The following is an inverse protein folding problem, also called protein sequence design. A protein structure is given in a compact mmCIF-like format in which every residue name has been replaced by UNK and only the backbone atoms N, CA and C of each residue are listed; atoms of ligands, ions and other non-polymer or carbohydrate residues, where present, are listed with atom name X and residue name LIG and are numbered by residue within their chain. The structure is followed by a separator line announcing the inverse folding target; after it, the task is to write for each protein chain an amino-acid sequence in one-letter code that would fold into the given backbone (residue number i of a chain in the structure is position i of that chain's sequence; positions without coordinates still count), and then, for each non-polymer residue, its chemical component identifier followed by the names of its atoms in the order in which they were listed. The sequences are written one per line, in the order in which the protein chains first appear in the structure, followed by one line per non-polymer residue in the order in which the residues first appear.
data_IF_280532988171
#
_entry.id   IF_280532988171
#
_cell.length_a   1.000
_cell.length_b   1.000
_cell.length_c   1.000
_cell.angle_alpha   90.00
_cell.angle_beta   90.00
_cell.angle_gamma   90.00
#
_symmetry.space_group_name_H-M   'P 1'
#
loop_
_entity.id
_entity.type
_entity.pdbx_description
1 polymer ?
#
# COMPACT_ATOMS: atom_id res chain seq x y z
N UNK A 1 13.98 -28.81 -22.83
CA UNK A 1 12.70 -28.07 -22.71
C UNK A 1 12.23 -27.81 -21.20
N UNK A 2 12.67 -26.56 -21.03
CA UNK A 2 12.62 -25.99 -19.25
C UNK A 2 11.00 -25.87 -18.72
N UNK A 3 10.95 -26.23 -17.93
CA UNK A 3 9.24 -26.35 -17.30
C UNK A 3 8.80 -24.89 -17.51
N UNK A 4 9.38 -23.79 -17.60
CA UNK A 4 9.00 -22.40 -17.98
C UNK A 4 8.18 -22.55 -19.59
N UNK A 5 8.37 -23.36 -20.29
CA UNK A 5 8.18 -23.82 -22.04
C UNK A 5 6.27 -24.38 -21.76
N UNK A 6 6.14 -25.18 -20.15
CA UNK A 6 5.02 -26.01 -20.54
C UNK A 6 3.31 -25.22 -19.63
N UNK A 7 3.66 -24.23 -19.32
CA UNK A 7 2.96 -23.11 -18.58
C UNK A 7 2.77 -21.85 -19.14
N UNK A 8 1.96 -22.33 -21.18
CA UNK A 8 1.76 -20.84 -21.42
C UNK A 8 0.62 -20.34 -20.73
N UNK A 9 0.81 -18.73 -20.15
CA UNK A 9 0.11 -18.28 -19.71
C UNK A 9 -0.74 -17.45 -20.66
N UNK A 10 -2.19 -17.46 -20.53
CA UNK A 10 -2.77 -16.57 -21.72
C UNK A 10 -2.67 -14.99 -21.08
N UNK A 11 -2.78 -13.91 -22.40
CA UNK A 11 -2.68 -12.80 -22.47
C UNK A 11 -3.90 -12.25 -21.87
N UNK A 12 -4.06 -11.10 -20.72
CA UNK A 12 -5.04 -10.55 -20.28
C UNK A 12 -5.40 -9.86 -21.47
N UNK A 13 -6.97 -10.05 -20.88
CA UNK A 13 -8.44 -9.39 -22.18
C UNK A 13 -8.65 -8.40 -21.30
N UNK A 14 -7.63 -6.81 -22.27
CA UNK A 14 -7.74 -5.08 -21.77
C UNK A 14 -9.45 -4.78 -21.99
N UNK A 15 -9.91 -5.20 -22.97
CA UNK A 15 -11.21 -4.53 -23.35
C UNK A 15 -11.98 -5.07 -22.39
N UNK A 16 -13.01 -5.86 -22.46
CA UNK A 16 -13.44 -6.89 -21.49
C UNK A 16 -13.61 -6.24 -19.79
N UNK A 17 -12.35 -5.62 -19.52
CA UNK A 17 -12.20 -5.56 -18.02
C UNK A 17 -12.22 -4.06 -18.38
N UNK A 18 -12.32 -3.08 -19.27
CA UNK A 18 -12.34 -1.98 -19.12
C UNK A 18 -14.00 -1.18 -19.44
N UNK A 19 -14.41 -2.13 -20.50
CA UNK A 19 -16.00 -1.99 -20.21
C UNK A 19 -16.76 -2.68 -19.27
N UNK A 20 -16.46 -3.85 -18.17
CA UNK A 20 -16.47 -3.65 -16.65
C UNK A 20 -16.18 -2.81 -16.14
N UNK A 21 -15.18 -1.84 -15.69
CA UNK A 21 -15.10 -0.78 -15.16
C UNK A 21 -15.47 0.20 -15.26
N UNK A 22 -16.31 0.72 -16.53
CA UNK A 22 -16.99 1.47 -17.07
C UNK A 22 -18.45 1.42 -16.55
N UNK A 23 -18.66 0.12 -16.38
CA UNK A 23 -20.50 0.10 -16.36
C UNK A 23 -20.74 0.03 -14.54
N UNK A 24 -19.47 -0.86 -14.10
CA UNK A 24 -19.67 -0.09 -12.47
C UNK A 24 -19.47 1.24 -11.84
N UNK A 25 -18.45 2.05 -13.03
CA UNK A 25 -17.97 3.26 -12.51
C UNK A 25 -19.50 4.17 -12.58
N UNK A 26 -20.16 3.81 -13.92
CA UNK A 26 -21.18 4.49 -14.08
C UNK A 26 -22.30 3.92 -13.30
N UNK A 27 -22.51 2.98 -12.81
CA UNK A 27 -23.57 2.32 -11.68
C UNK A 27 -23.19 3.45 -10.03
N UNK A 28 -21.78 3.34 -10.18
CA UNK A 28 -21.31 4.09 -8.60
C UNK A 28 -21.42 5.43 -8.93
N UNK A 29 -21.48 5.93 -10.14
CA UNK A 29 -22.12 7.93 -10.18
C UNK A 29 -23.86 7.82 -9.94
N UNK A 30 -24.39 6.74 -10.57
CA UNK A 30 -25.81 6.84 -10.52
C UNK A 30 -26.23 6.93 -8.75
N UNK A 31 -25.74 5.85 -8.48
CA UNK A 31 -26.06 5.99 -6.73
C UNK A 31 -25.55 7.43 -6.02
N UNK A 32 -24.22 7.56 -6.43
CA UNK A 32 -23.91 8.84 -5.55
C UNK A 32 -25.02 10.00 -5.92
N UNK A 33 -25.36 10.29 -7.22
CA UNK A 33 -26.40 10.84 -7.23
C UNK A 33 -27.49 11.12 -6.67
N UNK A 34 -28.12 9.59 -6.56
CA UNK A 34 -29.34 9.51 -5.82
C UNK A 34 -29.38 9.32 -4.09
N UNK A 35 -27.57 9.44 -3.55
CA UNK A 35 -27.59 9.54 -2.16
C UNK A 35 -26.94 11.31 -2.18
N UNK A 36 -27.04 11.84 -2.79
CA UNK A 36 -26.83 13.54 -2.50
C UNK A 36 -28.21 14.11 -2.50
N UNK A 37 -29.00 13.52 -3.79
CA UNK A 37 -30.21 13.72 -3.52
C UNK A 37 -31.23 13.80 -2.42
N UNK A 38 -31.09 12.40 -2.15
CA UNK A 38 -31.71 12.15 -0.29
C UNK A 38 -31.02 12.87 0.46
N UNK A 39 -29.62 12.85 0.63
CA UNK A 39 -28.98 13.87 1.65
C UNK A 39 -29.58 15.28 1.61
N UNK A 40 -30.12 15.98 -0.27
CA UNK A 40 -31.08 17.13 0.23
C UNK A 40 -32.07 17.06 0.71
N UNK A 41 -32.91 16.43 0.55
CA UNK A 41 -34.02 15.61 1.36
C UNK A 41 -34.18 16.17 2.59
N UNK A 42 -33.08 15.05 3.24
CA UNK A 42 -32.89 14.95 4.66
C UNK A 42 -32.36 16.24 5.20
N UNK A 43 -31.56 16.81 4.64
CA UNK A 43 -31.40 18.27 5.34
C UNK A 43 -32.57 19.51 5.64
N UNK A 44 -33.31 18.92 4.52
CA UNK A 44 -35.01 20.05 4.44
C UNK A 44 -35.22 19.46 5.53
N UNK A 45 -35.76 17.78 5.47
CA UNK A 45 -36.85 17.20 6.58
C UNK A 45 -36.40 17.55 7.70
N UNK A 46 -34.93 17.64 8.13
CA UNK A 46 -34.06 17.42 9.76
C UNK A 46 -34.60 18.99 10.29
N UNK A 47 -34.92 20.09 9.56
CA UNK A 47 -35.18 21.46 9.77
C UNK A 47 -36.26 21.36 10.68
N UNK A 48 -36.49 22.12 11.31
CA UNK A 48 -37.70 22.29 12.36
C UNK A 48 -37.59 21.79 13.98
N UNK A 49 -37.03 20.84 14.01
CA UNK A 49 -37.07 20.37 15.84
C UNK A 49 -37.00 21.04 16.93
N UNK A 50 -36.18 21.94 16.77
CA UNK A 50 -36.47 23.50 17.57
C UNK A 50 -37.76 24.22 17.54
N UNK A 51 -38.22 24.87 16.49
CA UNK A 51 -39.51 25.08 16.35
C UNK A 51 -40.56 24.44 16.71
N UNK A 52 -40.68 22.97 16.45
CA UNK A 52 -41.60 22.31 17.33
C UNK A 52 -41.36 22.06 18.79
N UNK A 53 -39.86 21.88 19.16
CA UNK A 53 -40.08 22.27 20.78
C UNK A 53 -40.32 22.90 21.39
N UNK A 54 -40.42 24.48 20.76
CA UNK A 54 -40.68 25.78 21.64
C UNK A 54 -41.99 25.39 21.49
N UNK A 55 -43.24 25.03 20.23
CA UNK A 55 -44.63 25.30 20.35
C UNK A 55 -44.80 24.01 21.45
N UNK A 56 -44.22 22.75 21.50
CA UNK A 56 -44.76 22.08 22.28
C UNK A 56 -44.72 22.73 23.56
N UNK A 57 -43.44 23.75 24.27
CA UNK A 57 -43.27 24.27 25.22
C UNK A 57 -44.55 25.15 25.66
N UNK A 58 -44.70 25.90 24.77
CA UNK A 58 -45.72 26.96 24.56
C UNK A 58 -47.01 26.27 24.89
N UNK A 59 -47.48 25.32 24.00
CA UNK A 59 -48.87 24.62 24.39
C UNK A 59 -48.93 23.82 26.10
N UNK A 60 -47.90 23.24 26.12
CA UNK A 60 -47.88 22.76 27.48
C UNK A 60 -47.76 23.61 28.63
N UNK A 61 -47.28 24.39 28.78
CA UNK A 61 -47.05 26.13 29.79
C UNK A 61 -48.15 26.75 30.04
N UNK A 62 -49.42 26.38 28.45
CA UNK A 62 -50.58 27.30 28.69
C UNK A 62 -51.70 25.80 29.37
N UNK A 63 -51.85 24.74 28.83
CA UNK A 63 -52.43 23.52 29.51
C UNK A 63 -51.98 23.75 30.93
N UNK A 64 -50.91 23.89 31.56
CA UNK A 64 -50.62 23.98 33.02
C UNK A 64 -50.88 25.45 33.51
N UNK A 65 -50.72 26.74 32.92
CA UNK A 65 -51.61 27.83 33.31
C UNK A 65 -53.46 27.66 33.29
N UNK A 66 -54.08 26.69 32.35
CA UNK A 66 -55.70 26.26 32.46
C UNK A 66 -55.64 25.44 33.48
N UNK A 67 -54.80 24.44 34.04
CA UNK A 67 -54.87 23.91 35.07
C UNK A 67 -54.67 24.56 35.99
N UNK A 68 -53.85 25.32 36.74
CA UNK A 68 -53.76 26.17 37.91
C UNK A 68 -54.53 27.14 37.91
N UNK A 69 -55.69 27.52 36.79
CA UNK A 69 -56.78 28.16 36.81
C UNK A 69 -57.92 27.55 37.37
N UNK A 70 -58.32 26.33 37.22
CA UNK A 70 -58.85 25.31 37.28
C UNK A 70 -58.97 24.82 38.60
N UNK A 71 -57.95 24.61 39.30
CA UNK A 71 -57.76 23.88 40.30
C UNK A 71 -58.20 25.33 41.81
N UNK A 72 -57.64 26.99 41.51
CA UNK A 72 -57.88 27.77 41.73
C UNK A 72 -59.53 27.91 42.41
N UNK A 73 -60.26 27.47 41.10
CA UNK A 73 -61.57 28.01 41.09
C UNK A 73 -62.43 26.92 41.65
N UNK A 74 -61.87 25.85 41.80
CA UNK A 74 -62.28 24.38 42.21
C UNK A 74 -62.39 24.58 43.97
N UNK A 75 -61.05 25.26 44.36
CA UNK A 75 -60.56 25.81 45.77
C UNK A 75 -61.90 26.70 46.15
N UNK A 76 -61.68 27.76 45.73
CA UNK A 76 -63.11 28.66 45.44
C UNK A 76 -64.64 27.90 45.53
N UNK A 77 -64.29 27.29 44.80
CA UNK A 77 -65.78 26.49 44.64
C UNK A 77 -66.08 25.76 45.99
N UNK A 78 -65.04 25.13 46.80
CA UNK A 78 -64.94 24.11 47.74
C UNK A 78 -65.68 25.44 49.21
N UNK A 79 -64.84 26.25 48.65
CA UNK A 79 -65.01 27.19 49.85
C UNK A 79 -66.82 27.61 50.16
N UNK A 80 -67.32 28.02 49.01
CA UNK A 80 -68.44 28.28 48.75
C UNK A 80 -69.19 27.32 49.44
N UNK A 81 -69.33 26.03 49.14
CA UNK A 81 -69.79 24.79 49.57
C UNK A 81 -70.06 24.74 51.08
N UNK A 82 -68.33 24.92 51.86
CA UNK A 82 -68.41 24.87 52.90
C UNK A 82 -69.01 26.13 53.55
N UNK A 83 -68.91 26.83 53.46
CA UNK A 83 -70.13 28.23 53.82
C UNK A 83 -71.47 28.11 53.72
N UNK A 84 -71.72 27.27 52.20
CA UNK A 84 -72.95 27.10 52.46
C UNK A 84 -73.44 26.28 53.44
N UNK A 85 -73.14 25.01 53.69
CA UNK A 85 -73.08 24.01 54.25
C UNK A 85 -73.21 24.54 55.62
N UNK A 86 -72.32 25.19 56.41
CA UNK A 86 -72.32 26.46 57.95
C UNK A 86 -73.41 27.03 57.68
N UNK A 87 -73.82 27.86 56.72
CA UNK A 87 -74.99 28.34 56.62
C UNK A 87 -76.17 28.01 56.92
N UNK A 88 -76.53 26.68 55.84
CA UNK A 88 -77.49 25.99 56.68
C UNK A 88 -77.78 25.01 57.43
N UNK A 89 -76.24 24.74 58.28
CA UNK A 89 -76.57 24.47 59.73
C UNK A 89 -76.86 25.01 61.13
N UNK A 90 -76.60 26.77 60.48
CA UNK A 90 -76.78 28.03 61.39
C UNK A 90 -78.45 27.98 60.98
N UNK A 91 -78.82 27.87 60.31
CA UNK A 91 -80.41 28.22 59.72
C UNK A 91 -81.22 27.00 60.92
N UNK A 92 -81.01 25.70 60.23
CA UNK A 92 -81.17 24.60 61.11
C UNK A 92 -81.46 24.85 62.97
N UNK A 93 -80.27 25.36 63.46
CA UNK A 93 -79.58 25.41 64.63
C UNK A 93 -81.33 26.89 64.81
N UNK A 94 -81.21 27.90 64.42
CA UNK A 94 -82.14 29.10 64.23
C UNK A 94 -83.63 28.51 64.31
N UNK A 95 -83.79 27.19 63.44
CA UNK A 95 -84.84 27.14 63.41
C UNK A 95 -85.62 26.72 64.30
N UNK A 96 -84.80 25.81 65.05
CA UNK A 96 -84.79 24.53 66.25
C UNK A 96 -84.68 25.55 67.30
N UNK A 97 -84.08 26.87 67.61
CA UNK A 97 -84.39 27.50 68.51
C UNK A 97 -85.65 28.38 68.64
N UNK A 98 -86.58 28.95 67.58
CA UNK A 98 -87.54 29.34 67.31
C UNK A 98 -88.31 28.72 67.76
N UNK A 99 -88.46 26.98 67.73
CA UNK A 99 -89.54 26.34 67.69
C UNK A 99 -89.75 25.66 69.37
N UNK A 100 -88.17 25.77 69.57
CA UNK A 100 -88.00 25.86 71.40
C UNK A 100 -88.72 26.76 72.11
N UNK A 101 -88.38 28.07 71.69
CA UNK A 101 -89.33 29.36 72.17
C UNK A 101 -90.92 28.80 71.70
N UNK A 102 -91.10 28.61 71.07
CA UNK A 102 -92.70 28.58 70.68
C UNK A 102 -93.39 27.72 71.42
N UNK A 103 -92.64 26.01 71.80
CA UNK A 103 -92.93 25.25 72.95
C UNK A 103 -93.45 25.38 74.06
N UNK A 104 -92.01 27.05 74.65
CA UNK A 104 -92.14 27.62 76.12
C UNK A 104 -93.39 28.37 76.15
N UNK A 105 -93.62 29.07 74.96
CA UNK A 105 -94.49 30.32 75.06
C UNK A 105 -95.89 29.61 74.98
N UNK A 106 -96.63 28.79 74.70
CA UNK A 106 -97.45 27.64 74.31
C UNK A 106 -98.76 28.75 74.22
N UNK A 107 -98.27 30.82 73.68
CA UNK A 107 -99.32 31.30 73.27
C UNK A 107 -99.27 31.32 71.98
N UNK A 108 -99.90 31.85 70.63
CA UNK A 108 -99.22 32.29 69.49
C UNK A 108 -99.56 34.03 69.37
N UNK A 109 -100.49 34.64 70.12
CA UNK A 109 -100.54 36.23 70.15
C UNK A 109 -100.22 36.63 71.33
N UNK A 110 -99.48 38.38 71.48
CA UNK A 110 -99.74 38.86 72.66
C UNK A 110 -100.88 39.22 73.71
N UNK A 111 -101.72 39.30 72.57
CA UNK A 111 -102.75 39.64 72.31
C UNK A 111 -103.55 38.41 73.23
N UNK A 112 -103.32 37.45 73.18
CA UNK A 112 -104.08 36.11 73.40
C UNK A 112 -103.36 35.94 74.93
N UNK A 113 -101.90 36.69 75.47
CA UNK A 113 -101.63 36.50 76.23
C UNK A 113 -101.99 37.22 77.49
N UNK A 114 -102.66 38.45 76.83
CA UNK A 114 -102.95 39.59 77.77
C UNK A 114 -104.42 39.56 78.11
N UNK A 115 -105.44 38.40 77.29
CA UNK A 115 -106.52 38.56 77.58
C UNK A 115 -106.90 37.29 78.84
N UNK A 116 -105.62 36.37 78.71
CA UNK A 116 -105.61 35.41 79.93
C UNK A 116 -105.31 36.04 81.06
N UNK A 117 -103.86 37.01 80.93
CA UNK A 117 -104.03 37.86 82.44
C UNK A 117 -104.86 38.14 82.74
N UNK A 118 -105.68 39.27 82.27
CA UNK A 118 -107.12 39.83 82.40
C UNK A 118 -108.24 39.29 83.01
N UNK A 119 -108.14 37.90 82.57
CA UNK A 119 -109.12 37.09 82.63
C UNK A 119 -109.12 36.33 84.57
N UNK A 120 -107.71 36.37 84.61
CA UNK A 120 -106.68 35.74 86.00
C UNK A 120 -106.86 37.14 87.03
N UNK A 121 -106.44 38.18 86.78
CA UNK A 121 -106.80 39.67 86.98
C UNK A 121 -108.25 39.36 87.71
N UNK A 122 -109.16 39.23 86.99
CA UNK A 122 -110.80 39.70 87.04
C UNK A 122 -111.15 38.74 88.18
N UNK A 123 -110.44 37.27 88.36
CA UNK A 123 -110.71 36.00 88.81
C UNK A 123 -110.49 36.11 90.53
N UNK A 124 -108.98 37.21 90.67
CA UNK A 124 -108.47 37.45 91.51
C UNK A 124 -109.39 38.62 92.30
N UNK A 125 -109.95 39.39 91.42
CA UNK A 125 -110.82 40.56 92.36
C UNK A 125 -112.21 40.30 92.72
N UNK A 126 -112.72 39.21 91.45
CA UNK A 126 -114.06 39.04 91.66
C UNK A 126 -114.90 37.49 92.92
N UNK A 127 -113.72 36.83 93.30
CA UNK A 127 -113.78 35.71 94.06
C UNK A 127 -113.27 35.31 94.96
N UNK A 128 -113.61 34.66 96.03
CA UNK A 128 -113.44 34.09 96.96
C UNK A 128 -112.45 33.02 96.96
N UNK A 129 -111.31 33.18 96.83
CA UNK A 129 -110.21 31.66 96.83
C UNK A 129 -109.37 31.61 98.09
N UNK A 130 -108.79 30.48 97.50
CA UNK A 130 -108.19 30.29 99.46
C UNK A 130 -106.27 30.92 98.71
N UNK A 131 -105.90 31.31 99.66
CA UNK A 131 -104.45 32.15 99.67
C UNK A 131 -103.31 31.05 99.23
N UNK A 132 -103.86 29.59 98.90
CA UNK A 132 -102.77 28.79 98.24
C UNK A 132 -103.37 28.78 96.99
N UNK A 133 -104.48 28.66 95.82
CA UNK A 133 -104.58 29.27 94.86
C UNK A 133 -104.47 30.68 94.36
N UNK A 134 -104.57 31.68 95.32
CA UNK A 134 -104.53 33.01 94.90
C UNK A 134 -102.43 33.29 94.51
N UNK A 135 -102.10 32.25 95.30
CA UNK A 135 -100.47 32.22 95.02
C UNK A 135 -100.31 31.95 93.80
N UNK A 136 -100.98 30.88 93.56
CA UNK A 136 -101.63 30.20 92.00
C UNK A 136 -101.35 30.68 90.88
N UNK A 137 -102.23 31.59 91.15
CA UNK A 137 -102.94 32.50 90.00
C UNK A 137 -101.89 33.40 89.96
N UNK A 138 -101.61 34.27 90.98
CA UNK A 138 -100.12 35.22 90.91
C UNK A 138 -98.85 34.52 90.09
N UNK A 139 -98.26 33.45 90.52
CA UNK A 139 -97.52 32.91 89.52
C UNK A 139 -97.12 32.38 88.06
N UNK A 140 -99.30 32.14 88.14
CA UNK A 140 -99.54 31.90 86.73
C UNK A 140 -99.21 33.34 85.91
N UNK A 141 -99.71 34.63 86.22
CA UNK A 141 -99.84 35.87 85.89
C UNK A 141 -98.05 36.37 85.46
N UNK A 142 -97.38 36.11 86.80
CA UNK A 142 -95.83 36.39 86.68
C UNK A 142 -95.20 35.38 85.72
N UNK A 143 -95.59 34.22 85.56
CA UNK A 143 -95.14 33.49 84.21
C UNK A 143 -95.40 33.71 82.70
N UNK A 144 -96.76 34.51 82.66
CA UNK A 144 -97.18 34.68 81.65
C UNK A 144 -96.73 36.28 81.14
N UNK A 145 -96.57 36.98 82.11
CA UNK A 145 -95.71 38.40 81.71
C UNK A 145 -93.98 38.00 81.48
N UNK A 146 -94.00 36.89 81.64
CA UNK A 146 -92.25 36.53 81.86
C UNK A 146 -92.37 36.05 80.08
N UNK A 147 -93.01 35.45 79.77
CA UNK A 147 -93.32 34.83 78.58
C UNK A 147 -93.87 35.75 77.24
N UNK A 148 -94.13 36.98 77.71
CA UNK A 148 -94.60 38.26 76.56
C UNK A 148 -93.33 38.60 75.58
N UNK A 149 -92.00 39.10 76.29
CA UNK A 149 -90.64 39.17 75.56
C UNK A 149 -90.59 37.80 74.78
N UNK A 150 -90.47 36.94 75.63
CA UNK A 150 -90.39 35.82 74.44
C UNK A 150 -90.68 35.68 73.31
N UNK A 151 -92.43 35.87 73.14
CA UNK A 151 -92.86 35.75 72.52
C UNK A 151 -92.18 37.30 71.08
N UNK A 152 -92.14 38.17 70.93
CA UNK A 152 -91.29 39.40 70.52
C UNK A 152 -90.10 38.34 70.20
N UNK A 153 -89.36 37.98 70.78
CA UNK A 153 -88.29 37.34 70.47
C UNK A 153 -87.68 36.15 69.88
N UNK A 154 -89.59 35.34 69.72
CA UNK A 154 -89.93 34.68 68.69
C UNK A 154 -90.20 34.84 67.44
N UNK A 155 -90.66 35.76 67.02
CA UNK A 155 -91.22 36.32 66.10
C UNK A 155 -90.04 37.28 65.25
N UNK A 156 -89.29 37.69 65.78
CA UNK A 156 -87.80 38.10 65.17
C UNK A 156 -87.08 36.61 64.74
N UNK A 157 -86.84 36.04 65.01
CA UNK A 157 -85.68 34.96 65.27
C UNK A 157 -86.65 34.14 63.81
N UNK A 158 -87.73 33.93 64.02
CA UNK A 158 -88.59 32.99 63.23
C UNK A 158 -88.78 34.03 61.60
N UNK A 159 -89.06 35.41 61.65
CA UNK A 159 -88.65 35.65 60.71
C UNK A 159 -87.40 35.97 59.56
N UNK A 160 -86.27 36.45 60.66
CA UNK A 160 -84.79 36.03 60.50
C UNK A 160 -84.43 35.00 59.80
N UNK A 161 -85.08 33.68 60.51
CA UNK A 161 -84.87 32.29 59.80
C UNK A 161 -85.78 32.33 58.60
N UNK A 162 -86.18 32.67 58.18
CA UNK A 162 -87.24 32.63 57.19
C UNK A 162 -86.97 33.43 55.79
N UNK A 163 -86.27 34.23 55.88
CA UNK A 163 -85.66 35.31 55.40
C UNK A 163 -83.93 34.80 54.58
N UNK A 164 -83.52 34.49 56.02
CA UNK A 164 -82.17 33.71 55.67
C UNK A 164 -81.30 32.86 54.63
N UNK A 165 -82.58 32.39 53.88
CA UNK A 165 -81.76 31.94 52.84
C UNK A 165 -81.92 32.42 51.75
N UNK A 166 -83.03 33.86 51.23
CA UNK A 166 -82.62 34.61 50.14
C UNK A 166 -81.64 35.79 50.71
N UNK A 167 -81.56 35.83 51.52
CA UNK A 167 -80.12 36.51 51.98
C UNK A 167 -78.69 35.72 51.77
N UNK A 168 -79.14 34.83 52.34
CA UNK A 168 -77.16 34.32 52.71
C UNK A 168 -77.40 33.03 51.70
N UNK A 169 -77.71 32.44 51.32
CA UNK A 169 -77.69 30.90 50.50
C UNK A 169 -77.83 31.50 49.15
N UNK A 170 -78.93 32.01 48.63
CA UNK A 170 -78.53 32.38 47.08
C UNK A 170 -78.07 33.09 46.98
N UNK A 171 -77.31 33.64 47.41
CA UNK A 171 -76.16 34.67 46.67
C UNK A 171 -75.45 33.41 46.16
N UNK A 172 -74.90 33.16 47.13
CA UNK A 172 -73.50 31.78 47.24
C UNK A 172 -74.11 30.79 46.26
N UNK A 173 -74.81 30.55 46.10
CA UNK A 173 -75.49 29.56 44.79
C UNK A 173 -75.08 30.21 43.71
N UNK A 174 -75.53 31.51 43.29
CA UNK A 174 -74.87 32.32 42.03
C UNK A 174 -73.61 32.03 42.45
N UNK A 175 -72.87 32.17 42.86
CA UNK A 175 -71.38 32.69 42.89
C UNK A 175 -70.63 31.37 42.47
N UNK A 176 -71.55 30.09 42.82
CA UNK A 176 -70.88 28.97 42.70
C UNK A 176 -71.22 28.38 41.23
N UNK A 177 -72.39 29.12 40.68
CA UNK A 177 -73.06 28.27 39.15
C UNK A 177 -72.18 29.00 38.61
N UNK A 178 -72.22 30.31 38.91
CA UNK A 178 -71.08 31.21 37.86
C UNK A 178 -69.46 30.77 37.53
N UNK A 179 -69.03 30.03 38.93
CA UNK A 179 -67.70 29.32 38.67
C UNK A 179 -67.66 28.12 38.32
N UNK A 180 -68.95 27.21 38.61
CA UNK A 180 -69.10 25.87 37.83
C UNK A 180 -68.90 26.52 35.98
N UNK A 181 -69.56 27.66 35.76
CA UNK A 181 -69.48 27.98 33.93
C UNK A 181 -68.00 28.37 33.66
N UNK A 182 -67.47 28.98 34.92
CA UNK A 182 -65.85 29.13 34.05
C UNK A 182 -65.14 28.47 34.42
N UNK A 183 -65.35 27.21 35.13
CA UNK A 183 -64.84 25.98 35.07
C UNK A 183 -64.47 25.12 33.85
N UNK A 184 -66.03 25.12 33.33
CA UNK A 184 -66.91 24.41 32.48
C UNK A 184 -65.31 24.86 31.22
N UNK A 185 -65.84 26.47 31.12
CA UNK A 185 -64.78 27.61 30.07
C UNK A 185 -63.07 27.09 29.65
N UNK A 186 -62.79 26.76 31.04
CA UNK A 186 -61.55 26.31 31.05
C UNK A 186 -61.23 25.44 30.90
N UNK A 187 -61.97 24.22 31.15
CA UNK A 187 -61.74 22.65 30.87
C UNK A 187 -62.39 22.20 29.10
N UNK A 188 -62.92 23.07 28.25
CA UNK A 188 -62.91 23.74 26.76
C UNK A 188 -61.60 23.92 26.57
N UNK A 189 -60.96 24.60 27.18
CA UNK A 189 -60.18 25.42 26.69
C UNK A 189 -59.14 24.80 26.56
N UNK A 190 -58.17 24.06 27.57
CA UNK A 190 -57.21 23.42 28.01
C UNK A 190 -57.75 21.90 26.92
N UNK A 191 -58.77 21.33 26.70
CA UNK A 191 -59.13 20.13 25.42
C UNK A 191 -58.67 20.48 24.83
N UNK A 192 -59.00 22.13 23.87
CA UNK A 192 -58.42 22.36 22.37
C UNK A 192 -56.96 22.27 22.53
N UNK A 193 -56.44 22.82 23.58
CA UNK A 193 -55.07 22.73 23.66
C UNK A 193 -54.01 21.69 23.65
N UNK A 194 -54.83 20.16 24.42
CA UNK A 194 -54.41 19.47 24.17
C UNK A 194 -54.59 18.66 23.01
N UNK A 195 -55.65 18.58 22.61
CA UNK A 195 -56.13 18.79 20.43
C UNK A 195 -54.93 18.96 19.85
N UNK A 196 -54.63 20.25 20.30
CA UNK A 196 -53.16 20.86 19.23
C UNK A 196 -52.02 20.42 19.42
N UNK A 197 -51.89 20.02 20.91
CA UNK A 197 -50.55 19.20 21.38
C UNK A 197 -50.54 17.85 20.78
N UNK A 198 -51.83 17.02 20.09
CA UNK A 198 -51.89 15.61 19.91
C UNK A 198 -51.62 16.04 18.19
N UNK A 199 -51.89 17.13 17.72
CA UNK A 199 -51.54 17.34 16.10
C UNK A 199 -50.55 17.76 15.72
N UNK A 200 -50.00 18.40 16.51
CA UNK A 200 -48.44 18.69 16.36
C UNK A 200 -47.64 17.25 16.78
N UNK A 201 -47.81 16.71 17.60
CA UNK A 201 -47.21 15.22 18.17
C UNK A 201 -47.03 14.30 16.93
N UNK A 202 -48.26 14.02 16.48
CA UNK A 202 -48.87 13.43 15.09
C UNK A 202 -48.16 13.80 13.49
N UNK A 203 -47.97 15.18 13.67
CA UNK A 203 -47.51 15.91 12.34
C UNK A 203 -46.28 16.17 12.52
N UNK A 204 -45.32 15.99 13.80
CA UNK A 204 -43.87 15.66 14.25
C UNK A 204 -43.22 14.30 13.74
N UNK A 205 -44.10 13.49 14.17
CA UNK A 205 -44.21 12.10 13.95
C UNK A 205 -44.14 11.33 12.66
N UNK A 206 -45.08 11.84 11.84
CA UNK A 206 -45.15 11.48 10.05
C UNK A 206 -44.00 12.01 9.60
N UNK A 207 -43.43 13.33 10.48
CA UNK A 207 -42.37 14.06 9.28
C UNK A 207 -41.09 13.13 9.50
N UNK A 208 -41.40 12.47 11.09
CA UNK A 208 -39.58 12.02 11.45
C UNK A 208 -39.83 10.61 11.03
N UNK A 209 -40.71 9.84 10.38
CA UNK A 209 -41.20 8.39 10.02
C UNK A 209 -40.58 9.04 8.73
N UNK A 210 -40.95 9.99 7.95
CA UNK A 210 -40.21 10.23 6.97
C UNK A 210 -39.25 10.30 6.85
N UNK A 211 -38.48 10.84 7.33
CA UNK A 211 -37.37 11.11 7.86
C UNK A 211 -36.35 9.86 7.85
N UNK A 212 -36.97 9.02 8.36
CA UNK A 212 -36.25 7.71 9.26
C UNK A 212 -36.58 6.62 7.44
N UNK A 213 -37.63 6.70 6.82
CA UNK A 213 -37.76 6.15 5.49
C UNK A 213 -36.78 6.52 4.97
N UNK A 214 -36.16 7.89 4.31
CA UNK A 214 -35.20 8.79 3.90
C UNK A 214 -33.34 8.12 3.95
N UNK A 215 -33.47 8.09 5.51
CA UNK A 215 -32.41 7.42 6.18
C UNK A 215 -31.78 6.25 5.70
N UNK A 216 -33.29 5.52 5.98
CA UNK A 216 -32.99 4.06 5.42
C UNK A 216 -32.49 3.90 3.81
N UNK A 217 -33.72 4.76 3.28
CA UNK A 217 -32.85 4.73 2.07
C UNK A 217 -31.70 4.59 1.39
N UNK A 218 -31.25 6.20 1.87
CA UNK A 218 -29.75 6.30 2.00
C UNK A 218 -28.81 5.32 2.36
N UNK A 219 -29.11 4.71 3.59
CA UNK A 219 -28.00 3.66 3.73
C UNK A 219 -28.48 2.56 2.85
N UNK A 220 -29.05 2.10 2.47
CA UNK A 220 -28.93 1.29 1.28
C UNK A 220 -28.77 1.36 0.35
N UNK A 221 -29.12 3.00 -0.47
CA UNK A 221 -27.52 3.20 -0.93
C UNK A 221 -26.53 3.06 -1.12
N UNK A 222 -25.91 3.42 0.28
CA UNK A 222 -24.67 3.49 0.59
C UNK A 222 -24.14 2.17 0.86
N UNK A 223 -24.67 1.06 1.17
CA UNK A 223 -24.56 -0.11 1.27
C UNK A 223 -24.27 -0.06 -0.21
N UNK A 224 -25.19 -0.71 -0.96
CA UNK A 224 -25.00 -0.74 -2.91
C UNK A 224 -23.64 -0.11 -3.44
N UNK A 225 -23.23 0.95 -3.05
CA UNK A 225 -22.48 1.81 -3.35
C UNK A 225 -20.97 1.42 -2.84
N UNK A 226 -20.79 0.38 -1.78
CA UNK A 226 -19.75 0.22 -1.28
C UNK A 226 -19.59 -1.39 -1.66
N UNK A 227 -20.97 -2.14 -2.49
CA UNK A 227 -20.64 -3.25 -2.96
C UNK A 227 -20.04 -2.90 -4.65
N UNK A 228 -20.49 -2.51 -5.10
CA UNK A 228 -19.97 -1.72 -6.37
C UNK A 228 -18.57 -1.40 -6.22
N UNK A 229 -17.95 -0.81 -5.40
CA UNK A 229 -16.31 -0.51 -4.80
C UNK A 229 -15.68 -2.10 -4.46
N UNK A 230 -16.37 -3.04 -4.27
CA UNK A 230 -15.66 -3.92 -3.63
C UNK A 230 -15.61 -4.60 -5.29
N UNK A 231 -16.85 -4.57 -5.84
CA UNK A 231 -16.43 -5.20 -7.01
C UNK A 231 -15.75 -5.02 -7.82
N UNK A 232 -15.33 -3.53 -7.77
CA UNK A 232 -14.19 -2.65 -8.95
C UNK A 232 -13.03 -3.26 -7.98
N UNK A 233 -13.18 -2.99 -7.13
CA UNK A 233 -11.98 -3.77 -6.34
C UNK A 233 -11.18 -5.21 -6.41
N UNK A 234 -12.11 -6.23 -6.57
CA UNK A 234 -11.85 -7.18 -7.02
C UNK A 234 -11.73 -7.50 -8.37
N UNK A 235 -12.33 -6.93 -9.23
CA UNK A 235 -11.73 -6.99 -10.66
C UNK A 235 -10.63 -6.21 -11.10
N UNK A 236 -10.15 -5.07 -10.39
CA UNK A 236 -8.58 -4.86 -10.38
C UNK A 236 -7.96 -5.38 -9.84
N UNK A 237 -7.98 -6.34 -8.51
CA UNK A 237 -6.85 -7.37 -7.98
C UNK A 237 -7.35 -8.30 -9.47
N UNK A 238 -7.90 -8.61 -9.67
CA UNK A 238 -7.85 -10.23 -10.44
C UNK A 238 -7.38 -9.75 -11.81
N UNK A 239 -7.81 -8.61 -12.29
CA UNK A 239 -6.92 -7.81 -13.64
C UNK A 239 -4.73 -8.15 -13.18
N UNK A 240 -4.53 -7.15 -11.94
CA UNK A 240 -3.37 -7.20 -11.71
C UNK A 240 -2.48 -8.17 -11.61
N UNK A 241 -3.28 -9.42 -10.98
CA UNK A 241 -2.75 -10.80 -10.55
C UNK A 241 -2.73 -11.32 -12.35
N UNK A 242 -3.50 -11.38 -12.95
CA UNK A 242 -3.46 -12.25 -14.43
C UNK A 242 -1.91 -11.29 -15.02
N UNK A 243 -1.97 -9.75 -14.64
CA UNK A 243 -0.65 -9.12 -15.63
C UNK A 243 0.29 -9.48 -14.79
N UNK A 244 0.76 -9.56 -13.38
CA UNK A 244 1.82 -10.06 -12.68
C UNK A 244 2.20 -11.38 -13.44
N UNK A 245 0.83 -12.07 -13.49
CA UNK A 245 1.37 -14.39 -13.70
C UNK A 245 2.08 -13.93 -15.25
N UNK A 246 1.45 -13.36 -16.50
CA UNK A 246 1.78 -12.84 -17.64
C UNK A 246 3.49 -12.46 -17.89
N UNK A 247 3.84 -11.56 -16.82
CA UNK A 247 5.01 -10.79 -16.55
C UNK A 247 5.80 -11.98 -16.33
N UNK A 248 5.46 -12.47 -15.57
CA UNK A 248 6.86 -13.38 -14.52
C UNK A 248 6.97 -14.25 -15.92
N UNK A 249 6.04 -15.09 -15.96
CA UNK A 249 6.27 -15.83 -17.17
C UNK A 249 6.63 -15.66 -18.67
N UNK A 250 6.57 -13.99 -18.73
CA UNK A 250 7.41 -13.69 -19.78
C UNK A 250 9.22 -13.28 -19.08
N UNK A 251 9.09 -12.95 -18.31
CA UNK A 251 10.47 -13.09 -17.67
C UNK A 251 11.07 -14.43 -17.59
N UNK A 252 10.57 -15.25 -17.16
CA UNK A 252 11.09 -16.53 -16.90
C UNK A 252 11.56 -17.25 -18.14
N UNK A 253 11.06 -17.29 -19.46
CA UNK A 253 11.40 -17.35 -20.76
C UNK A 253 12.47 -16.54 -21.18
N UNK A 254 12.30 -15.25 -20.88
CA UNK A 254 13.89 -14.50 -21.11
C UNK A 254 14.83 -14.71 -20.19
N UNK A 255 14.60 -15.13 -19.36
CA UNK A 255 16.00 -15.90 -18.33
C UNK A 255 16.28 -16.66 -18.78
N UNK A 256 15.50 -17.63 -18.99
CA UNK A 256 15.64 -19.25 -19.43
C UNK A 256 16.41 -19.29 -21.46
N UNK A 257 16.05 -18.18 -22.15
CA UNK A 257 16.76 -18.10 -23.10
C UNK A 257 18.56 -17.58 -22.93
N UNK A 258 18.58 -16.40 -22.08
CA UNK A 258 19.38 -15.91 -21.20
C UNK A 258 20.74 -16.67 -20.78
N UNK A 259 19.97 -17.98 -19.81
CA UNK A 259 20.98 -18.53 -19.50
C UNK A 259 21.28 -19.63 -20.57
N UNK A 260 20.61 -20.11 -21.90
CA UNK A 260 21.48 -20.98 -22.54
C UNK A 260 22.15 -20.17 -22.95
N UNK A 261 21.94 -19.03 -23.46
CA UNK A 261 22.70 -18.39 -24.40
C UNK A 261 24.38 -17.78 -23.96
N UNK A 262 24.03 -17.83 -22.35
CA UNK A 262 25.45 -18.13 -21.43
C UNK A 262 25.93 -19.32 -21.75
N UNK A 263 25.30 -20.50 -20.85
CA UNK A 263 25.99 -22.03 -21.51
C UNK A 263 26.62 -21.94 -22.97
N UNK A 264 25.78 -21.65 -24.10
CA UNK A 264 26.34 -21.63 -25.02
C UNK A 264 27.50 -21.07 -25.36
N UNK A 265 27.22 -19.58 -24.99
CA UNK A 265 28.98 -18.89 -25.09
C UNK A 265 30.28 -19.28 -23.97
N UNK A 266 29.81 -19.84 -23.07
CA UNK A 266 30.48 -20.56 -22.31
C UNK A 266 31.76 -21.87 -22.59
N UNK A 267 30.63 -22.58 -23.46
CA UNK A 267 30.82 -23.84 -23.91
C UNK A 267 31.96 -23.49 -25.17
N UNK A 268 31.69 -22.07 -25.87
CA UNK A 268 32.26 -22.05 -27.16
C UNK A 268 33.55 -21.51 -26.89
N UNK A 269 33.45 -20.32 -25.39
CA UNK A 269 34.85 -19.62 -25.15
C UNK A 269 35.88 -21.01 -24.58
N UNK A 270 35.32 -22.08 -24.07
CA UNK A 270 35.93 -22.55 -23.54
C UNK A 270 36.50 -24.30 -24.51
N UNK A 271 35.73 -23.96 -25.55
CA UNK A 271 36.13 -24.56 -26.98
C UNK A 271 37.54 -24.06 -27.58
N UNK A 272 37.40 -22.65 -28.00
CA UNK A 272 38.29 -21.87 -28.33
C UNK A 272 39.35 -21.56 -27.17
N UNK A 273 40.04 -21.54 -26.26
CA UNK A 273 40.63 -21.81 -25.32
C UNK A 273 41.50 -22.92 -25.68
N UNK A 274 40.40 -24.03 -24.90
CA UNK A 274 40.84 -25.85 -26.14
C UNK A 274 42.28 -25.34 -27.19
N UNK A 275 41.43 -24.95 -28.33
CA UNK A 275 42.13 -24.86 -29.75
C UNK A 275 43.49 -24.32 -30.02
N UNK A 276 43.17 -23.05 -29.29
CA UNK A 276 44.57 -22.13 -28.55
C UNK A 276 45.37 -22.42 -27.83
N UNK A 277 45.35 -23.18 -26.80
CA UNK A 277 46.50 -23.86 -26.22
C UNK A 277 47.03 -25.43 -27.17
N UNK A 278 45.85 -25.91 -27.73
CA UNK A 278 46.10 -27.02 -29.11
C UNK A 278 47.18 -26.59 -30.06
N UNK A 279 46.66 -25.28 -30.33
CA UNK A 279 47.77 -24.87 -31.21
C UNK A 279 49.58 -23.84 -30.91
N UNK A 280 48.90 -23.86 -29.50
CA UNK A 280 50.24 -23.21 -28.53
C UNK A 280 51.02 -24.74 -28.09
N UNK A 281 50.55 -25.37 -28.26
CA UNK A 281 51.34 -27.05 -28.03
C UNK A 281 52.19 -27.62 -29.02
N UNK A 282 51.50 -27.14 -30.40
CA UNK A 282 51.68 -27.94 -31.98
C UNK A 282 53.31 -26.73 -31.90
N UNK A 283 53.20 -25.42 -32.10
CA UNK A 283 54.08 -24.75 -32.05
C UNK A 283 54.74 -24.84 -31.71
N UNK A 284 55.44 -25.14 -30.09
CA UNK A 284 56.60 -25.73 -29.55
C UNK A 284 57.21 -26.94 -29.54
N UNK A 285 56.98 -27.69 -30.48
CA UNK A 285 57.09 -28.59 -31.27
C UNK A 285 58.07 -28.47 -32.10
N UNK A 286 57.96 -26.83 -32.86
CA UNK A 286 59.50 -26.37 -33.52
C UNK A 286 60.70 -25.77 -32.92
N UNK A 287 61.66 -26.94 -32.55
CA UNK A 287 63.17 -26.98 -32.13
C UNK A 287 63.79 -25.53 -32.42
N UNK A 288 64.10 -24.38 -31.17
CA UNK A 288 64.97 -23.41 -31.27
C UNK A 288 66.37 -23.96 -31.50
N UNK A 289 66.87 -23.00 -32.35
CA UNK A 289 68.14 -23.23 -32.49
C UNK A 289 68.76 -23.78 -33.69
N UNK A 290 67.80 -24.84 -34.04
CA UNK A 290 68.09 -26.09 -35.09
C UNK A 290 69.12 -25.57 -36.13
N UNK A 291 68.15 -24.34 -37.10
CA UNK A 291 68.75 -23.50 -38.14
C UNK A 291 70.31 -23.02 -37.95
N UNK A 292 70.86 -22.90 -36.62
CA UNK A 292 71.77 -22.38 -36.76
C UNK A 292 72.87 -23.29 -35.67
N UNK A 293 72.25 -24.63 -35.44
CA UNK A 293 73.45 -25.45 -35.43
C UNK A 293 73.84 -26.17 -37.09
N UNK A 294 72.62 -26.21 -37.69
CA UNK A 294 73.01 -26.70 -39.37
C UNK A 294 73.69 -25.73 -39.94
N UNK A 295 73.59 -24.33 -39.65
CA UNK A 295 74.71 -23.48 -40.52
C UNK A 295 75.99 -23.99 -40.31
N UNK A 296 76.32 -24.29 -38.48
CA UNK A 296 77.61 -23.92 -38.01
C UNK A 296 78.21 -25.65 -38.09
N UNK A 297 77.52 -26.11 -38.25
CA UNK A 297 78.23 -28.03 -38.76
C UNK A 297 78.01 -27.82 -39.78
N UNK A 298 77.91 -27.15 -40.97
CA UNK A 298 77.88 -26.74 -42.48
C UNK A 298 79.02 -25.75 -42.96
N UNK A 299 79.77 -24.82 -41.89
CA UNK A 299 80.86 -24.50 -42.06
C UNK A 299 81.54 -25.35 -41.37
N UNK A 300 81.74 -25.98 -40.55
CA UNK A 300 82.79 -26.61 -40.05
C UNK A 300 83.04 -27.84 -40.78
N UNK A 301 82.20 -28.24 -41.69
CA UNK A 301 82.01 -29.28 -42.39
C UNK A 301 83.08 -29.07 -43.80
N UNK A 302 82.60 -27.31 -44.29
CA UNK A 302 83.36 -26.77 -45.04
C UNK A 302 84.83 -26.54 -45.20
N UNK A 303 85.08 -25.77 -43.40
CA UNK A 303 86.71 -25.79 -43.08
C UNK A 303 87.62 -27.01 -42.93
N UNK A 304 86.79 -28.09 -42.49
CA UNK A 304 87.45 -29.41 -42.51
C UNK A 304 88.00 -29.76 -43.99
N UNK A 305 87.17 -29.94 -44.53
CA UNK A 305 87.61 -29.42 -46.53
C UNK A 305 88.50 -29.45 -46.78
N UNK A 306 88.58 -28.02 -46.31
CA UNK A 306 90.02 -27.41 -46.87
C UNK A 306 91.40 -27.37 -46.22
N UNK A 307 90.99 -27.68 -44.52
CA UNK A 307 92.64 -28.43 -44.33
C UNK A 307 92.31 -29.94 -45.01
N UNK A 308 92.03 -30.90 -45.11
CA UNK A 308 92.32 -32.16 -46.05
C UNK A 308 93.23 -31.74 -47.13
N UNK A 309 92.25 -30.72 -48.18
CA UNK A 309 92.97 -30.26 -49.39
C UNK A 309 94.25 -29.79 -49.49
N UNK A 310 94.74 -28.98 -47.78
CA UNK A 310 95.89 -28.56 -47.85
C UNK A 310 96.94 -29.61 -47.19
N UNK A 311 96.95 -30.61 -46.46
CA UNK A 311 97.36 -31.89 -46.09
C UNK A 311 97.27 -32.66 -47.61
N UNK A 312 96.51 -32.83 -48.64
CA UNK A 312 96.52 -33.69 -49.76
C UNK A 312 97.56 -32.73 -50.71
N UNK A 313 97.62 -31.81 -50.81
CA UNK A 313 98.88 -30.48 -51.67
C UNK A 313 100.34 -30.75 -51.36
N UNK A 314 100.01 -30.83 -49.88
CA UNK A 314 101.58 -31.57 -48.80
C UNK A 314 102.39 -32.67 -49.59
N UNK A 315 101.25 -33.53 -50.03
CA UNK A 315 101.84 -35.13 -50.47
C UNK A 315 102.14 -35.02 -52.11
N UNK A 316 101.77 -34.51 -52.89
CA UNK A 316 101.75 -34.63 -54.35
C UNK A 316 102.90 -33.34 -55.41
N UNK A 317 104.22 -33.28 -54.53
CA UNK A 317 104.87 -32.91 -55.08
C UNK A 317 105.84 -33.79 -55.38
N UNK A 318 106.13 -34.85 -56.17
CA UNK A 318 107.07 -36.21 -56.56
C UNK A 318 106.18 -36.61 -58.07
N UNK A 319 106.69 -36.05 -59.09
CA UNK A 319 106.71 -36.63 -60.52
C UNK A 319 105.41 -36.60 -61.35
N UNK A 320 105.66 -35.31 -62.24
CA UNK A 320 104.51 -35.29 -63.64
C UNK A 320 105.71 -36.22 -65.12
N UNK A 321 104.72 -36.91 -65.51
CA UNK A 321 104.58 -36.52 -66.74
C UNK A 321 103.91 -37.32 -68.12
N UNK A 322 103.24 -36.95 -68.69
CA UNK A 322 102.81 -37.20 -70.05
C UNK A 322 101.81 -38.04 -70.21
N UNK A 323 100.82 -37.13 -70.99
CA UNK A 323 100.40 -37.23 -72.69
C UNK A 323 98.96 -37.84 -73.00
N UNK A 324 98.24 -37.27 -73.52
CA UNK A 324 97.02 -37.44 -74.67
C UNK A 324 95.62 -38.18 -74.23
N UNK A 325 94.64 -37.49 -74.46
CA UNK A 325 93.36 -37.56 -75.67
C UNK A 325 92.29 -38.39 -75.42
N UNK A 326 91.27 -37.56 -75.56
CA UNK A 326 89.98 -37.90 -76.72
C UNK A 326 88.57 -38.07 -75.67
N UNK A 327 87.91 -37.13 -76.51
CA UNK A 327 86.35 -37.51 -76.27
C UNK A 327 85.31 -38.19 -75.43
N UNK A 328 84.25 -37.75 -74.99
CA UNK A 328 83.21 -36.43 -75.52
C UNK A 328 82.13 -37.26 -74.82
N UNK A 329 80.93 -36.27 -74.85
CA UNK A 329 79.24 -36.10 -75.02
C UNK A 329 78.79 -36.97 -73.54
N UNK A 330 77.78 -36.61 -72.62
CA UNK A 330 76.48 -36.11 -72.98
C UNK A 330 75.98 -36.36 -71.78
N UNK A 331 75.21 -35.26 -71.27
CA UNK A 331 73.60 -34.88 -71.70
C UNK A 331 73.17 -34.41 -70.20
N UNK A 332 72.41 -33.56 -70.07
CA UNK A 332 70.67 -33.23 -70.34
C UNK A 332 70.45 -32.76 -69.16
N UNK A 333 69.54 -32.50 -68.50
CA UNK A 333 68.86 -31.38 -69.13
C UNK A 333 67.93 -30.73 -67.91
N UNK A 334 67.19 -28.93 -68.07
CA UNK A 334 66.20 -29.04 -68.13
C UNK A 334 65.60 -28.50 -66.32
N UNK A 335 65.55 -27.51 -65.82
CA UNK A 335 65.01 -26.61 -66.24
C UNK A 335 63.32 -26.92 -65.73
N UNK A 336 62.93 -25.69 -64.74
CA UNK A 336 61.61 -24.60 -65.24
C UNK A 336 61.66 -24.19 -63.60
N UNK A 337 61.35 -23.01 -63.30
CA UNK A 337 60.65 -21.97 -63.78
C UNK A 337 59.07 -22.11 -63.34
N UNK A 338 58.45 -21.06 -61.82
CA UNK A 338 58.53 -19.67 -62.15
C UNK A 338 57.25 -19.30 -61.98
N UNK A 339 57.09 -18.00 -61.97
CA UNK A 339 55.66 -17.25 -61.58
C UNK A 339 54.41 -17.43 -60.26
N UNK A 340 55.07 -17.00 -59.24
CA UNK A 340 54.77 -15.62 -59.16
C UNK A 340 52.45 -15.46 -59.34
N UNK A 341 52.68 -14.03 -58.82
CA UNK A 341 51.17 -12.81 -58.30
C UNK A 341 50.73 -13.42 -57.38
N UNK A 342 50.11 -12.76 -56.37
CA UNK A 342 49.94 -11.29 -56.65
C UNK A 342 49.44 -10.59 -55.67
N UNK A 343 50.05 -9.96 -54.82
CA UNK A 343 49.42 -9.12 -53.61
C UNK A 343 48.03 -7.65 -54.28
N UNK A 344 47.04 -7.83 -53.47
CA UNK A 344 45.91 -6.85 -53.75
C UNK A 344 46.25 -5.82 -52.53
N UNK A 345 45.75 -4.72 -52.96
CA UNK A 345 46.38 -3.67 -52.03
C UNK A 345 44.70 -2.97 -51.95
N UNK A 346 44.07 -2.37 -50.95
CA UNK A 346 43.82 -1.30 -50.79
C UNK A 346 41.88 -1.23 -50.77
N UNK A 347 40.77 -0.57 -50.25
CA UNK A 347 41.26 0.78 -49.56
C UNK A 347 39.70 1.17 -48.68
N UNK A 348 40.28 2.43 -47.66
CA UNK A 348 38.93 3.29 -46.98
C UNK A 348 37.88 2.85 -46.51
N UNK A 349 37.72 3.56 -45.48
CA UNK A 349 37.60 4.88 -45.19
C UNK A 349 37.14 5.07 -43.59
N UNK A 350 37.87 5.97 -42.87
CA UNK A 350 37.47 7.10 -42.63
C UNK A 350 36.42 7.42 -41.10
N UNK A 351 36.35 7.92 -40.05
CA UNK A 351 37.35 9.31 -39.68
C UNK A 351 36.87 9.18 -38.00
N UNK A 352 37.70 10.15 -37.69
CA UNK A 352 37.02 10.66 -36.23
C UNK A 352 38.35 11.26 -35.21
N UNK A 353 38.94 11.86 -35.39
CA UNK A 353 40.00 12.56 -34.57
C UNK A 353 40.00 13.35 -33.42
N UNK A 354 40.64 13.23 -32.67
CA UNK A 354 41.02 14.53 -31.73
C UNK A 354 42.60 13.92 -31.05
N UNK A 355 42.84 15.12 -31.48
CA UNK A 355 44.55 15.06 -30.79
C UNK A 355 44.49 15.82 -29.50
N UNK A 356 46.24 15.46 -28.41
CA UNK A 356 46.84 16.13 -27.60
C UNK A 356 48.02 15.40 -27.58
N UNK A 357 49.37 15.71 -27.97
CA UNK A 357 50.53 16.05 -27.55
C UNK A 357 51.16 16.12 -25.74
N UNK A 358 52.19 15.24 -26.05
CA UNK A 358 53.66 15.86 -26.51
C UNK A 358 54.72 15.46 -26.01
N UNK A 359 55.74 14.84 -26.57
CA UNK A 359 57.25 14.77 -26.35
C UNK A 359 57.83 14.70 -25.01
N UNK A 360 58.85 13.71 -25.34
CA UNK A 360 60.32 14.32 -24.95
C UNK A 360 60.76 13.26 -25.52
N UNK A 361 61.97 13.61 -27.01
CA UNK A 361 63.14 13.74 -26.92
C UNK A 361 63.92 13.01 -25.94
N UNK A 362 65.50 12.78 -26.57
CA UNK A 362 66.11 12.88 -27.66
C UNK A 362 67.46 11.85 -27.88
N UNK A 363 67.82 12.02 -28.68
CA UNK A 363 69.54 12.11 -29.09
C UNK A 363 70.60 11.34 -27.77
N UNK A 364 71.86 10.48 -28.49
CA UNK A 364 72.67 11.28 -29.51
C UNK A 364 73.90 9.78 -29.54
N UNK A 365 74.18 9.96 -30.84
CA UNK A 365 75.18 10.19 -31.38
C UNK A 365 76.98 10.13 -30.97
N UNK A 366 77.78 9.61 -30.50
CA UNK A 366 78.65 9.26 -32.21
C UNK A 366 79.88 9.06 -31.65
N UNK A 367 80.46 9.48 -32.81
CA UNK A 367 81.83 9.45 -32.72
C UNK A 367 83.64 8.32 -32.76
N UNK A 368 84.45 7.90 -33.51
CA UNK A 368 85.49 8.27 -34.14
C UNK A 368 86.60 8.11 -33.02
N UNK A 369 87.67 7.87 -33.45
CA UNK A 369 88.64 8.43 -34.17
C UNK A 369 90.00 7.78 -34.46
N UNK A 370 90.45 6.86 -35.51
CA UNK A 370 92.03 7.04 -35.64
C UNK A 370 93.18 6.05 -34.80
N UNK A 371 94.31 5.87 -35.67
CA UNK A 371 94.83 6.17 -36.34
C UNK A 371 96.13 5.12 -36.39
N UNK A 372 96.46 5.13 -37.98
CA UNK A 372 97.33 4.45 -39.05
C UNK A 372 98.42 4.23 -38.00
N UNK A 373 99.11 2.94 -38.63
CA UNK A 373 100.80 2.79 -38.72
C UNK A 373 100.67 1.44 -39.62
N UNK A 374 101.82 1.37 -41.27
CA UNK A 374 101.94 0.56 -41.68
C UNK A 374 103.25 -0.07 -41.39
N UNK A 375 103.73 -1.13 -41.72
CA UNK A 375 104.83 -1.53 -41.66
C UNK A 375 104.87 -3.19 -42.43
N UNK A 376 105.61 -3.15 -44.00
CA UNK A 376 105.78 -4.49 -44.34
C UNK A 376 105.92 -5.98 -44.09
N UNK A 377 105.17 -6.84 -44.51
CA UNK A 377 105.09 -7.64 -45.77
C UNK A 377 106.19 -9.03 -45.03
N UNK A 378 105.86 -10.29 -45.22
CA UNK A 378 106.11 -11.58 -45.69
C UNK A 378 104.40 -11.82 -46.18
N UNK A 379 104.71 -12.41 -47.06
CA UNK A 379 103.71 -13.30 -47.82
C UNK A 379 103.26 -15.01 -47.49
N UNK A 380 102.24 -15.18 -47.31
CA UNK A 380 101.62 -16.21 -47.14
C UNK A 380 100.29 -16.41 -48.03
N UNK A 381 100.41 -17.43 -48.40
CA UNK A 381 99.30 -17.78 -49.59
C UNK A 381 97.92 -17.74 -49.29
N UNK A 382 96.96 -16.72 -49.97
CA UNK A 382 95.22 -16.79 -49.91
C UNK A 382 94.77 -17.96 -50.66
N UNK A 383 94.19 -18.19 -50.15
CA UNK A 383 92.80 -19.32 -50.75
C UNK A 383 91.48 -18.40 -50.97
N UNK A 384 90.64 -18.61 -52.12
CA UNK A 384 89.24 -17.71 -51.88
C UNK A 384 88.35 -18.46 -51.75
N UNK A 385 87.55 -18.13 -51.00
CA UNK A 385 86.33 -18.12 -50.32
C UNK A 385 85.02 -18.02 -51.33
N UNK A 386 84.03 -18.88 -51.34
CA UNK A 386 82.38 -18.31 -52.52
C UNK A 386 81.62 -17.41 -51.65
N UNK A 387 81.42 -16.62 -51.94
CA UNK A 387 80.82 -15.34 -51.61
C UNK A 387 79.22 -16.02 -50.72
N UNK A 388 78.68 -17.53 -51.02
CA UNK A 388 77.40 -17.51 -49.81
C UNK A 388 78.27 -18.66 -48.61
N UNK A 389 79.56 -18.58 -48.60
CA UNK A 389 80.14 -18.97 -47.00
C UNK A 389 80.53 -18.04 -46.47
N UNK A 390 81.38 -16.86 -47.47
CA UNK A 390 81.25 -15.93 -46.34
C UNK A 390 79.99 -14.97 -45.83
N UNK A 391 78.85 -14.98 -46.61
CA UNK A 391 77.82 -14.97 -46.18
C UNK A 391 77.36 -15.59 -44.49
N UNK A 392 77.55 -16.80 -44.89
CA UNK A 392 77.26 -18.05 -43.59
C UNK A 392 78.39 -17.58 -42.09
N UNK A 393 79.43 -16.90 -42.41
CA UNK A 393 80.55 -16.43 -41.69
C UNK A 393 80.03 -15.57 -41.17
N UNK A 394 79.35 -14.45 -41.58
CA UNK A 394 79.23 -13.35 -41.66
C UNK A 394 78.14 -13.35 -40.22
N UNK A 395 76.84 -14.29 -41.00
CA UNK A 395 75.59 -14.84 -40.08
C UNK A 395 76.08 -15.29 -38.82
N UNK A 396 77.37 -15.91 -38.98
CA UNK A 396 77.15 -16.73 -37.69
C UNK A 396 78.41 -15.44 -37.15
N UNK A 397 78.38 -14.23 -37.20
CA UNK A 397 79.52 -13.37 -36.91
C UNK A 397 80.81 -14.21 -36.26
N UNK A 398 81.19 -14.77 -37.07
CA UNK A 398 83.43 -15.44 -37.51
C UNK A 398 83.48 -14.75 -38.21
N UNK A 399 84.76 -14.24 -38.31
CA UNK A 399 85.30 -13.43 -39.58
C UNK A 399 85.97 -14.95 -40.61
N UNK A 400 86.13 -14.64 -41.55
CA UNK A 400 86.25 -15.90 -42.25
C UNK A 400 87.82 -16.18 -42.54
N UNK A 401 88.31 -17.27 -42.21
CA UNK A 401 90.08 -17.17 -41.96
C UNK A 401 90.50 -16.67 -43.40
N UNK A 402 91.33 -15.78 -43.60
CA UNK A 402 91.98 -15.22 -44.88
C UNK A 402 93.46 -15.96 -45.22
N UNK A 403 94.15 -16.42 -43.90
CA UNK A 403 95.16 -17.45 -44.62
C UNK A 403 95.01 -18.67 -44.44
N UNK A 404 95.97 -19.87 -44.22
CA UNK A 404 95.81 -21.28 -43.86
C UNK A 404 95.72 -21.18 -42.15
N UNK A 405 97.20 -20.66 -41.87
CA UNK A 405 97.20 -20.68 -40.37
C UNK A 405 96.32 -20.11 -39.56
N UNK A 406 95.17 -19.87 -39.92
CA UNK A 406 94.00 -18.68 -39.66
C UNK A 406 92.96 -19.91 -39.38
N UNK A 407 92.88 -21.03 -40.56
CA UNK A 407 92.04 -21.70 -40.54
C UNK A 407 91.24 -22.62 -38.84
N UNK A 408 92.77 -23.37 -38.21
CA UNK A 408 92.43 -23.79 -36.93
C UNK A 408 92.18 -23.25 -35.80
N UNK A 409 91.90 -21.89 -36.28
CA UNK A 409 91.69 -20.79 -34.99
C UNK A 409 90.13 -20.90 -35.05
N UNK A 410 89.96 -20.58 -36.63
CA UNK A 410 88.25 -20.19 -36.78
C UNK A 410 87.46 -21.37 -36.63
N UNK A 411 88.33 -22.90 -36.77
CA UNK A 411 87.38 -24.27 -36.36
C UNK A 411 87.19 -24.44 -34.64
N UNK A 412 88.05 -23.72 -33.98
CA UNK A 412 88.07 -23.63 -32.93
C UNK A 412 87.02 -22.57 -32.15
N UNK A 413 86.50 -21.63 -32.76
CA UNK A 413 85.75 -20.42 -32.54
C UNK A 413 84.34 -21.11 -33.34
N UNK A 414 84.39 -21.97 -34.27
CA UNK A 414 82.94 -22.31 -34.87
C UNK A 414 82.65 -23.67 -33.91
N UNK A 415 83.66 -24.40 -33.31
CA UNK A 415 83.12 -25.45 -31.87
C UNK A 415 82.42 -24.45 -30.47
N UNK A 416 83.33 -23.02 -30.38
CA UNK A 416 82.85 -22.53 -29.12
C UNK A 416 81.49 -22.14 -29.17
N UNK A 417 81.19 -21.62 -30.46
CA UNK A 417 79.60 -20.79 -30.90
C UNK A 417 78.83 -22.63 -30.62
N UNK A 418 79.33 -23.40 -31.27
CA UNK A 418 78.71 -24.45 -31.29
C UNK A 418 77.98 -25.26 -29.99
N UNK A 419 78.87 -25.14 -29.12
CA UNK A 419 79.35 -25.51 -28.12
C UNK A 419 78.07 -24.44 -27.26
N UNK A 420 77.80 -23.19 -27.16
CA UNK A 420 77.11 -22.01 -26.88
C UNK A 420 75.88 -22.80 -27.28
N UNK A 421 75.26 -22.89 -28.80
CA UNK A 421 74.08 -23.08 -29.27
C UNK A 421 73.34 -24.02 -29.02
N UNK A 422 74.70 -25.16 -28.71
CA UNK A 422 74.00 -26.77 -27.70
C UNK A 422 73.51 -26.52 -26.64
N UNK A 423 74.11 -26.07 -25.85
CA UNK A 423 73.78 -25.58 -24.90
C UNK A 423 72.57 -24.71 -24.13
N UNK A 424 72.64 -24.07 -25.55
CA UNK A 424 71.26 -22.92 -24.97
C UNK A 424 70.11 -23.89 -26.08
N UNK A 425 70.24 -24.24 -26.89
CA UNK A 425 69.24 -25.70 -27.30
C UNK A 425 69.15 -26.80 -25.81
N UNK A 426 69.88 -27.33 -25.54
CA UNK A 426 69.42 -27.80 -24.04
C UNK A 426 69.02 -27.43 -23.03
N UNK A 427 69.26 -25.88 -23.15
CA UNK A 427 68.38 -25.24 -21.56
C UNK A 427 66.95 -25.33 -22.23
N UNK A 428 66.50 -24.50 -23.76
CA UNK A 428 65.84 -24.33 -24.71
C UNK A 428 64.51 -25.99 -24.79
N UNK A 429 65.17 -26.70 -24.57
CA UNK A 429 64.48 -28.46 -24.84
C UNK A 429 63.90 -28.61 -23.58
N UNK A 430 64.74 -28.00 -22.36
CA UNK A 430 63.98 -28.13 -20.66
C UNK A 430 63.16 -27.17 -20.54
N UNK A 431 62.81 -26.22 -20.90
CA UNK A 431 61.80 -24.84 -21.42
C UNK A 431 60.88 -25.45 -21.62
N UNK A 432 61.21 -25.99 -23.06
CA UNK A 432 60.17 -26.40 -24.06
C UNK A 432 59.39 -27.48 -23.33
N UNK A 433 60.06 -28.25 -22.40
CA UNK A 433 59.19 -29.47 -22.07
C UNK A 433 58.23 -29.30 -20.54
N UNK A 434 58.71 -28.61 -20.16
CA UNK A 434 57.90 -28.12 -18.91
C UNK A 434 57.05 -27.09 -19.15
N UNK A 435 57.05 -26.15 -20.46
CA UNK A 435 55.69 -25.74 -20.75
C UNK A 435 54.80 -26.98 -22.05
N UNK A 436 54.97 -27.83 -22.41
CA UNK A 436 54.81 -28.75 -22.54
C UNK A 436 54.15 -29.03 -21.64
N UNK A 437 53.91 -29.39 -20.61
CA UNK A 437 53.73 -30.14 -19.19
C UNK A 437 51.97 -29.24 -18.79
N UNK A 438 52.73 -27.93 -18.86
CA UNK A 438 51.61 -27.10 -17.98
C UNK A 438 50.58 -26.75 -19.49
N UNK A 439 50.93 -26.79 -20.57
CA UNK A 439 49.82 -26.86 -21.54
C UNK A 439 48.92 -28.11 -21.41
N UNK A 440 49.97 -29.23 -21.76
CA UNK A 440 49.02 -30.42 -21.57
C UNK A 440 48.22 -30.21 -20.65
N UNK A 441 48.44 -30.24 -19.42
CA UNK A 441 47.54 -30.13 -18.49
C UNK A 441 46.66 -29.04 -17.96
N UNK A 442 46.76 -27.65 -18.56
CA UNK A 442 45.64 -26.89 -19.31
C UNK A 442 44.32 -27.65 -20.33
N UNK A 443 44.92 -27.75 -20.90
CA UNK A 443 43.89 -28.81 -21.80
C UNK A 443 43.67 -29.48 -21.04
N UNK A 444 43.45 -30.34 -20.09
CA UNK A 444 42.82 -31.49 -19.82
C UNK A 444 41.85 -30.83 -18.77
N UNK A 445 42.49 -29.84 -18.23
CA UNK A 445 41.50 -29.04 -16.94
C UNK A 445 40.05 -28.73 -18.02
N UNK A 446 40.13 -27.52 -18.99
CA UNK A 446 39.52 -27.22 -20.10
C UNK A 446 38.39 -28.21 -20.45
N UNK A 447 39.04 -29.73 -20.92
CA UNK A 447 38.08 -30.99 -21.11
C UNK A 447 37.59 -31.26 -20.28
N UNK A 448 37.85 -31.25 -18.97
CA UNK A 448 36.75 -31.69 -17.97
C UNK A 448 35.92 -30.71 -17.69
N UNK A 449 36.38 -29.23 -17.87
CA UNK A 449 35.21 -28.55 -17.89
C UNK A 449 34.01 -28.13 -18.96
N UNK A 450 34.87 -28.79 -20.01
CA UNK A 450 33.66 -28.93 -21.06
C UNK A 450 32.92 -30.15 -21.38
N UNK A 451 33.57 -31.61 -20.82
CA UNK A 451 32.67 -32.71 -19.63
C UNK A 451 31.52 -32.39 -19.14
N UNK A 452 32.21 -31.39 -18.19
CA UNK A 452 30.99 -31.10 -17.34
C UNK A 452 29.16 -30.27 -17.56
N UNK A 453 30.09 -29.63 -18.48
CA UNK A 453 28.96 -29.14 -19.55
C UNK A 453 28.27 -29.94 -20.45
N UNK A 454 28.56 -31.01 -20.57
CA UNK A 454 27.76 -32.00 -21.66
C UNK A 454 26.93 -32.73 -20.80
N UNK A 455 27.51 -33.72 -19.39
CA UNK A 455 26.48 -34.15 -18.84
C UNK A 455 24.65 -33.76 -17.83
N UNK A 456 24.67 -32.29 -18.19
CA UNK A 456 23.62 -31.98 -17.58
C UNK A 456 22.12 -32.10 -18.41
N UNK A 457 22.70 -32.62 -19.77
CA UNK A 457 21.52 -32.86 -21.01
C UNK A 457 20.85 -34.50 -20.89
N UNK A 458 22.05 -35.56 -20.21
CA UNK A 458 21.23 -36.73 -20.44
C UNK A 458 20.69 -37.41 -18.64
N UNK A 459 21.28 -36.57 -17.80
CA UNK A 459 20.74 -36.83 -16.78
C UNK A 459 19.46 -36.29 -16.04
N UNK A 460 18.31 -35.73 -16.41
CA UNK A 460 17.02 -35.01 -17.01
C UNK A 460 16.34 -36.05 -17.76
N UNK A 461 16.40 -37.67 -18.29
CA UNK A 461 15.48 -38.30 -19.01
C UNK A 461 15.12 -39.44 -18.31
N UNK A 462 15.55 -39.81 -16.64
CA UNK A 462 15.00 -41.26 -16.44
C UNK A 462 14.62 -40.76 -14.54
N UNK A 463 13.86 -39.82 -14.53
CA UNK A 463 13.16 -40.14 -13.12
C UNK A 463 11.67 -39.52 -13.10
N UNK A 464 10.92 -40.63 -14.11
CA UNK A 464 9.46 -40.64 -14.18
C UNK A 464 9.05 -41.95 -14.33
N UNK A 465 9.21 -42.48 -13.65
CA UNK A 465 8.53 -44.45 -13.46
C UNK A 465 8.83 -44.97 -11.96
N UNK A 466 8.29 -44.57 -11.14
CA UNK A 466 7.98 -45.65 -10.17
C UNK A 466 7.38 -45.09 -8.81
N UNK A 467 6.14 -44.96 -8.48
CA UNK A 467 5.42 -45.00 -7.54
C UNK A 467 3.92 -45.12 -8.23
N UNK A 468 3.32 -46.49 -8.37
CA UNK A 468 1.96 -46.72 -8.01
C UNK A 468 2.19 -48.25 -6.89
N UNK A 469 1.65 -47.97 -5.85
CA UNK A 469 0.84 -48.43 -5.01
C UNK A 469 0.48 -47.45 -4.04
#
# INVERSE_FOLDING_TARGET
MTEAEKIKVEKPDFDAYNEKLGSISESIDEIKKKIDNLQKEIKVASKGKEEYNKKKKDIVTRIDSFQQGIDKLENERREILDDIEKRQKYKKEMRVNAQNIKKQIGFENEADIEKKIREIENKLMTSTISIKEEKLLINQIQALNKNKPLLSSYSKIENEASKYDDEAIVPLKSKMDSIREQINKLRNEKKNERNKLKELQNSYQEKNNKLNELNNLRDNYSKKMNQYFMERRSITVEMEEKKQKYRSYKMSLLQAKQQKLKEDRERKNLEIEKETLEKELEDIDLLPYREELALIENMLVYLKKIQEEVKVEEAKKLQNSNVKKANGEVGNTVDCADAAVGAVGAVSADSGGASTKNDNNTNTKGKNENKKTKSKKEKQKLFKLDMNILCYFVTAGINPPVSFDEVDSCIQKLYEKRDMYEQKRDESVKNVETRRADLTGKIKEIEEKLSAFKQPEQNKGVKATKTKA
#
